data_IF_535891111753
#
_entry.id   IF_535891111753
#
_cell.length_a   1.000
_cell.length_b   1.000
_cell.length_c   1.000
_cell.angle_alpha   90.00
_cell.angle_beta   90.00
_cell.angle_gamma   90.00
#
_symmetry.space_group_name_H-M   'P 1'
#
loop_
_entity.id
_entity.type
_entity.pdbx_description
1 polymer ?
#
# COMPACT_ATOMS: atom_id res chain seq x y z
N UNK A 1 -22.68 -2.34 -4.78
CA UNK A 1 -21.50 -3.08 -4.67
C UNK A 1 -20.89 -2.50 -3.58
N UNK A 2 -20.00 -3.40 -2.48
CA UNK A 2 -19.83 -2.10 -1.72
C UNK A 2 -18.57 -1.37 -1.65
N UNK A 3 -18.44 -0.37 -1.04
CA UNK A 3 -17.25 0.33 -1.48
C UNK A 3 -16.02 -1.28 -0.80
N UNK A 4 -14.85 -1.30 -1.53
CA UNK A 4 -13.70 -1.75 -1.45
C UNK A 4 -12.61 -1.21 -0.14
N UNK A 5 -11.67 -1.86 0.47
CA UNK A 5 -10.70 -1.02 1.27
C UNK A 5 -9.54 -2.14 1.17
N UNK A 6 -8.09 -1.41 0.57
CA UNK A 6 -6.80 -2.30 0.72
C UNK A 6 -5.52 -1.86 1.50
N UNK A 7 -5.08 -2.68 1.83
CA UNK A 7 -3.90 -1.99 2.11
C UNK A 7 -2.64 -2.12 0.86
N UNK A 8 -2.46 -0.75 0.71
CA UNK A 8 -1.41 -1.12 -0.98
C UNK A 8 -2.39 -1.32 -1.88
N UNK A 9 -1.80 -2.47 -2.39
CA UNK A 9 -0.63 -3.58 -2.35
C UNK A 9 0.58 -3.06 -2.89
N UNK A 10 1.20 -3.87 -1.86
CA UNK A 10 2.78 -3.73 -2.15
C UNK A 10 2.83 -4.63 -3.64
N UNK A 11 3.65 -4.51 -4.61
CA UNK A 11 3.98 -4.66 -5.83
C UNK A 11 5.46 -5.66 -5.92
N UNK A 12 6.24 -5.30 -5.03
CA UNK A 12 7.26 -6.82 -4.83
C UNK A 12 7.75 -6.44 -3.58
N UNK A 13 8.93 -7.49 -3.00
CA UNK A 13 8.40 -7.79 -1.17
C UNK A 13 10.23 -7.20 -0.99
N UNK A 14 10.81 -6.95 -1.96
CA UNK A 14 12.36 -6.77 -2.49
C UNK A 14 13.22 -5.38 -1.65
N UNK A 15 12.09 -4.90 -1.55
CA UNK A 15 12.54 -3.43 -0.91
C UNK A 15 12.28 -2.96 0.73
N UNK A 16 12.42 -3.70 1.79
CA UNK A 16 11.89 -3.21 2.96
C UNK A 16 12.56 -2.17 3.17
N UNK A 17 11.55 -0.54 4.04
CA UNK A 17 12.50 0.66 4.23
C UNK A 17 11.45 1.25 3.03
N UNK A 18 11.34 0.77 1.93
CA UNK A 18 10.52 1.53 0.86
C UNK A 18 9.02 1.27 0.48
N UNK A 19 8.38 0.37 1.34
CA UNK A 19 7.23 -0.31 1.34
C UNK A 19 6.12 0.43 0.67
N UNK A 20 5.94 2.05 1.30
CA UNK A 20 5.23 3.20 1.00
C UNK A 20 5.58 3.37 -0.64
N UNK A 21 6.83 2.98 -1.01
CA UNK A 21 6.63 3.53 -2.69
C UNK A 21 6.44 2.05 -3.15
N UNK A 22 6.51 1.32 -2.84
CA UNK A 22 6.18 -0.25 -3.78
C UNK A 22 4.66 -0.50 -3.08
N UNK A 23 3.69 -0.16 -2.42
CA UNK A 23 2.62 -0.36 -2.36
C UNK A 23 1.87 1.14 -2.64
N UNK A 24 2.77 2.49 -3.23
CA UNK A 24 1.99 3.27 -3.68
C UNK A 24 1.71 3.28 -5.35
N UNK A 25 2.85 2.40 -5.28
CA UNK A 25 2.53 1.64 -7.21
C UNK A 25 1.13 0.78 -7.20
N UNK A 26 0.97 -0.31 -6.39
CA UNK A 26 -0.16 -0.80 -6.38
C UNK A 26 -1.48 -0.09 -5.97
N UNK A 27 -1.33 0.90 -5.15
CA UNK A 27 -2.29 1.28 -4.39
C UNK A 27 -3.33 2.72 -5.63
N UNK A 28 -2.33 2.82 -6.01
CA UNK A 28 -2.71 4.32 -7.64
C UNK A 28 -3.21 3.34 -8.75
N UNK A 29 -3.13 1.87 -9.14
CA UNK A 29 -3.33 1.03 -9.73
C UNK A 29 -5.08 0.48 -9.38
N UNK A 30 -4.88 0.08 -8.11
CA UNK A 30 -6.26 -0.34 -8.02
C UNK A 30 -7.31 0.58 -7.30
N UNK A 31 -6.55 1.74 -6.92
CA UNK A 31 -7.55 3.25 -6.99
C UNK A 31 -8.39 3.21 -8.47
N UNK A 32 -7.72 3.29 -9.25
CA UNK A 32 -7.67 3.79 -10.67
C UNK A 32 -8.89 2.43 -10.90
N UNK A 33 -8.95 0.96 -10.31
CA UNK A 33 -9.94 0.09 -10.61
C UNK A 33 -11.18 0.29 -9.88
N UNK A 34 -11.29 1.26 -8.93
CA UNK A 34 -12.46 1.76 -7.92
C UNK A 34 -12.07 1.10 -6.80
N UNK A 35 -11.20 0.84 -6.13
CA UNK A 35 -10.75 0.74 -4.70
C UNK A 35 -11.06 2.30 -4.16
N UNK A 36 -12.11 2.13 -2.80
CA UNK A 36 -12.56 3.24 -2.41
C UNK A 36 -11.65 3.60 -1.13
N UNK A 37 -11.13 2.98 -0.79
CA UNK A 37 -10.28 3.57 0.61
C UNK A 37 -8.85 2.88 0.30
N UNK A 38 -7.86 3.16 1.04
CA UNK A 38 -6.62 2.98 0.56
C UNK A 38 -6.03 3.09 2.47
N UNK A 39 -5.72 1.83 2.64
CA UNK A 39 -5.09 1.57 4.36
C UNK A 39 -3.16 1.91 3.35
N UNK A 40 -2.72 3.17 4.03
CA UNK A 40 -1.39 3.50 4.04
C UNK A 40 -0.33 2.90 4.44
N UNK A 41 0.62 2.78 3.33
CA UNK A 41 2.28 1.88 4.36
C UNK A 41 3.48 2.91 4.22
N UNK A 42 3.82 2.64 5.75
CA UNK A 42 4.85 3.32 6.04
C UNK A 42 6.19 3.33 5.24
N UNK A 43 7.12 3.87 5.72
CA UNK A 43 8.73 3.34 5.50
C UNK A 43 9.68 2.75 6.45
N UNK A 44 8.54 2.61 7.15
CA UNK A 44 8.58 1.13 8.78
C UNK A 44 8.32 0.14 8.40
N UNK A 45 7.15 0.07 7.34
CA UNK A 45 6.35 -1.42 7.48
C UNK A 45 7.14 -2.42 6.93
N UNK A 46 7.17 -3.64 8.04
CA UNK A 46 8.13 -4.78 7.74
C UNK A 46 9.75 -4.74 8.78
N UNK A 47 9.28 -3.38 9.53
CA UNK A 47 10.44 -2.94 10.21
C UNK A 47 10.30 -2.93 11.78
N UNK A 48 9.30 -2.16 12.07
CA UNK A 48 8.95 -1.80 13.28
C UNK A 48 7.77 -0.77 13.05
N UNK A 49 7.97 -0.16 14.10
CA UNK A 49 7.17 1.02 14.44
C UNK A 49 7.64 2.37 13.39
N UNK A 50 6.46 3.30 12.84
CA UNK A 50 7.06 4.51 12.75
C UNK A 50 6.88 5.65 13.79
N UNK A 51 7.63 6.70 13.65
CA UNK A 51 8.26 7.52 14.49
C UNK A 51 7.05 8.64 14.27
#
# INVERSE_FOLDING_TARGET
EAPFYTLGPLTTDIAPGYDHITSGIGAAQIGWYGTAMLCYVTPKEHLGLPD
#
